data_IF_745101667128
#
_entry.id   IF_745101667128
#
_cell.length_a   1.000
_cell.length_b   1.000
_cell.length_c   1.000
_cell.angle_alpha   90.00
_cell.angle_beta   90.00
_cell.angle_gamma   90.00
#
_symmetry.space_group_name_H-M   'P 1'
#
loop_
_entity.id
_entity.type
_entity.pdbx_description
1 polymer ?
#
# COMPACT_ATOMS: atom_id res chain seq x y z
N UNK A 1 -26.52 -15.87 0.41
CA UNK A 1 -27.12 -14.41 0.25
C UNK A 1 -25.91 -13.49 0.79
N UNK A 2 -24.67 -13.66 1.00
CA UNK A 2 -23.51 -13.22 1.93
C UNK A 2 -22.27 -12.44 1.29
N UNK A 3 -22.69 -12.02 -0.14
CA UNK A 3 -21.46 -11.54 -0.41
C UNK A 3 -21.18 -10.15 -0.54
N UNK A 4 -22.27 -9.73 -0.80
CA UNK A 4 -22.73 -7.98 -0.38
C UNK A 4 -22.44 -7.38 1.01
N UNK A 5 -22.75 -8.03 2.47
CA UNK A 5 -22.01 -7.36 3.60
C UNK A 5 -20.84 -7.90 3.40
N UNK A 6 -20.29 -8.91 2.70
CA UNK A 6 -18.87 -8.43 3.41
C UNK A 6 -17.92 -7.42 2.38
N UNK A 7 -18.27 -7.14 1.13
CA UNK A 7 -17.31 -5.88 0.43
C UNK A 7 -17.99 -4.45 0.94
N UNK A 8 -18.98 -4.40 1.74
CA UNK A 8 -19.38 -3.12 2.11
C UNK A 8 -18.44 -2.89 3.55
N UNK A 9 -17.93 -3.86 4.30
CA UNK A 9 -17.44 -3.99 5.55
C UNK A 9 -15.79 -3.62 5.44
N UNK A 10 -15.53 -4.71 3.93
CA UNK A 10 -14.20 -4.05 3.78
C UNK A 10 -14.08 -2.80 2.58
N UNK A 11 -14.86 -2.44 2.53
CA UNK A 11 -14.55 -0.69 1.98
C UNK A 11 -14.82 0.11 3.20
N UNK A 12 -15.62 0.00 3.95
CA UNK A 12 -15.32 1.05 5.60
C UNK A 12 -14.39 0.69 6.24
N UNK A 13 -13.07 -0.57 5.86
CA UNK A 13 -12.39 -0.79 6.74
C UNK A 13 -11.12 0.00 6.30
N UNK A 14 -11.08 -0.01 5.07
CA UNK A 14 -10.15 0.85 4.16
C UNK A 14 -10.16 2.32 3.88
N UNK A 15 -11.53 2.76 4.28
CA UNK A 15 -11.52 4.44 4.53
C UNK A 15 -11.22 4.98 5.70
N UNK A 16 -11.30 3.65 6.71
CA UNK A 16 -10.93 4.54 7.94
C UNK A 16 -8.93 4.10 8.38
N UNK A 17 -8.93 3.09 7.45
CA UNK A 17 -6.98 2.88 7.75
C UNK A 17 -6.80 3.96 6.44
N UNK A 18 -7.39 4.52 5.35
CA UNK A 18 -6.78 5.39 4.65
C UNK A 18 -6.72 6.46 5.44
N UNK A 19 -8.02 7.03 6.29
CA UNK A 19 -8.30 8.04 6.56
C UNK A 19 -7.11 8.78 8.10
N UNK A 20 -6.77 7.61 8.39
CA UNK A 20 -6.31 7.36 9.37
C UNK A 20 -4.43 7.83 9.59
N UNK A 21 -4.03 7.14 8.13
CA UNK A 21 -2.79 7.03 8.13
C UNK A 21 -2.45 8.95 7.23
N UNK A 22 -3.58 9.12 6.33
CA UNK A 22 -3.88 10.91 5.82
C UNK A 22 -3.82 11.67 7.00
N UNK A 23 -3.91 11.32 8.27
CA UNK A 23 -3.87 12.11 9.75
C UNK A 23 -2.53 12.26 10.04
N UNK A 24 -1.90 10.70 10.31
CA UNK A 24 -0.72 10.71 11.05
C UNK A 24 0.21 11.33 10.15
N UNK A 25 0.24 11.36 8.58
CA UNK A 25 1.02 12.21 7.48
C UNK A 25 0.71 13.58 7.89
N UNK A 26 -0.35 14.06 8.03
CA UNK A 26 -0.33 15.83 8.11
C UNK A 26 0.06 16.02 9.26
N UNK A 27 -0.05 15.55 10.48
CA UNK A 27 0.77 15.35 12.04
C UNK A 27 2.02 15.19 11.43
N UNK A 28 2.72 14.43 10.95
CA UNK A 28 4.08 14.74 10.94
C UNK A 28 4.60 15.58 9.97
N UNK A 29 3.97 15.95 8.76
CA UNK A 29 4.21 16.99 8.39
C UNK A 29 4.07 18.38 9.14
N UNK A 30 2.98 18.75 9.36
CA UNK A 30 2.97 20.10 10.70
C UNK A 30 4.07 19.47 11.80
N UNK A 31 4.15 19.11 11.87
CA UNK A 31 5.34 18.89 12.94
C UNK A 31 6.73 19.16 12.33
N UNK A 32 7.32 18.81 11.68
CA UNK A 32 8.13 18.90 10.50
C UNK A 32 8.27 20.46 10.17
N UNK A 33 7.21 20.95 9.77
CA UNK A 33 7.32 22.53 9.62
C UNK A 33 7.81 23.60 10.61
N UNK A 34 6.60 23.02 11.96
CA UNK A 34 6.27 23.88 13.05
C UNK A 34 7.81 24.17 13.54
N UNK A 35 8.66 22.93 13.78
CA UNK A 35 9.75 22.56 14.41
C UNK A 35 10.75 23.50 14.02
N UNK A 36 11.00 23.86 12.99
CA UNK A 36 11.90 25.12 11.86
C UNK A 36 11.25 26.26 12.76
N UNK A 37 10.54 26.93 13.45
CA UNK A 37 10.18 27.64 14.36
C UNK A 37 10.19 28.06 15.45
N UNK A 38 10.21 27.09 16.41
CA UNK A 38 10.79 26.79 17.76
C UNK A 38 11.46 27.97 18.43
N UNK A 39 12.43 28.06 17.87
CA UNK A 39 13.61 28.62 18.21
C UNK A 39 14.11 29.68 17.35
N UNK A 40 12.93 30.17 16.05
CA UNK A 40 13.15 31.32 15.27
C UNK A 40 13.84 32.66 15.79
N UNK A 41 12.92 32.88 16.83
CA UNK A 41 13.01 34.26 17.63
C UNK A 41 14.77 34.84 17.81
N UNK A 42 15.50 33.49 18.95
CA UNK A 42 16.45 33.82 19.22
C UNK A 42 17.61 33.50 17.62
N UNK A 43 16.92 32.55 17.19
CA UNK A 43 18.44 32.47 15.87
C UNK A 43 17.83 33.35 15.01
N UNK A 44 17.14 33.99 14.57
CA UNK A 44 17.04 34.54 13.31
C UNK A 44 16.16 35.93 13.24
N UNK A 45 15.15 36.48 14.18
CA UNK A 45 14.26 37.44 14.19
C UNK A 45 15.04 38.75 15.06
N UNK A 46 15.80 38.21 16.33
CA UNK A 46 16.79 39.09 16.52
C UNK A 46 17.38 40.10 15.61
N UNK A 47 18.24 38.95 14.67
CA UNK A 47 19.26 39.82 13.50
C UNK A 47 18.41 40.55 12.49
N UNK A 48 17.48 39.80 12.48
CA UNK A 48 16.37 40.27 10.95
C UNK A 48 15.91 41.89 11.84
N UNK A 49 15.11 42.01 12.77
CA UNK A 49 15.13 43.23 13.21
C UNK A 49 15.84 44.02 13.46
N UNK A 50 17.55 44.32 13.85
CA UNK A 50 18.18 45.16 13.48
C UNK A 50 18.69 45.31 12.22
N UNK A 51 18.49 45.01 10.91
CA UNK A 51 18.28 45.30 9.79
C UNK A 51 17.59 46.72 9.75
N UNK A 52 18.66 47.97 9.50
CA UNK A 52 17.89 48.96 9.28
C UNK A 52 17.42 49.42 7.46
N UNK A 53 18.49 48.75 6.61
CA UNK A 53 17.87 48.94 5.19
C UNK A 53 17.42 47.41 4.00
N UNK A 54 17.29 47.67 2.87
CA UNK A 54 17.14 46.50 2.38
C UNK A 54 18.51 45.41 2.11
N UNK A 55 19.60 46.52 1.94
CA UNK A 55 20.91 45.52 1.34
C UNK A 55 21.05 44.72 2.58
N UNK A 56 21.27 45.19 3.63
CA UNK A 56 21.48 44.48 5.10
C UNK A 56 20.13 43.06 5.32
N UNK A 57 19.64 43.91 5.13
CA UNK A 57 18.78 42.63 4.81
C UNK A 57 19.36 41.18 4.04
N UNK A 58 19.46 41.76 2.45
CA UNK A 58 19.19 40.64 1.51
C UNK A 58 20.49 39.87 2.21
N UNK A 59 21.74 40.76 2.66
CA UNK A 59 22.83 39.76 3.29
C UNK A 59 22.46 38.77 4.29
N UNK A 60 21.71 38.95 4.93
CA UNK A 60 21.13 38.01 6.09
C UNK A 60 20.70 37.19 5.41
N UNK A 61 19.28 37.08 4.65
CA UNK A 61 18.49 36.54 4.22
C UNK A 61 19.25 35.24 3.15
N UNK A 62 20.38 35.47 2.05
CA UNK A 62 21.34 35.24 1.65
C UNK A 62 22.24 34.15 2.88
N UNK A 63 22.42 34.69 3.47
CA UNK A 63 23.07 33.39 4.68
C UNK A 63 22.27 32.46 5.48
N UNK A 64 21.56 32.88 6.04
CA UNK A 64 19.91 31.90 6.34
C UNK A 64 19.29 30.51 5.45
N UNK A 65 19.00 31.56 4.96
CA UNK A 65 17.42 31.20 3.77
C UNK A 65 18.35 30.62 2.56
N UNK A 66 19.98 30.30 2.40
CA UNK A 66 20.39 29.85 1.57
C UNK A 66 20.07 29.20 0.26
N UNK A 67 18.79 29.72 0.00
CA UNK A 67 18.32 28.81 -1.16
C UNK A 67 17.76 30.13 -1.81
N UNK A 68 17.91 30.61 -3.33
CA UNK A 68 17.44 31.50 -4.15
C UNK A 68 16.88 31.72 -4.89
N UNK A 69 15.70 30.16 -4.90
CA UNK A 69 14.58 29.67 -5.84
C UNK A 69 13.90 29.80 -5.45
N UNK A 70 13.31 30.14 -3.96
CA UNK A 70 11.84 30.80 -3.05
C UNK A 70 11.57 31.68 -3.39
N UNK A 71 12.66 32.75 -3.18
CA UNK A 71 12.33 34.22 -4.06
C UNK A 71 13.47 34.55 -4.83
N UNK A 72 13.14 35.73 -5.68
CA UNK A 72 14.75 36.71 -5.76
C UNK A 72 14.77 37.56 -4.97
N UNK A 73 15.77 38.01 -3.80
CA UNK A 73 16.23 38.34 -2.95
C UNK A 73 15.96 40.12 -3.64
N UNK A 74 15.20 40.73 -2.60
CA UNK A 74 14.85 41.95 -2.42
C UNK A 74 12.85 42.39 -3.32
N UNK A 75 12.90 40.97 -3.88
CA UNK A 75 11.37 41.38 -4.52
C UNK A 75 10.28 41.39 -3.32
N UNK A 76 9.68 42.36 -3.23
CA UNK A 76 8.73 42.76 -2.02
C UNK A 76 7.39 42.20 -2.83
N UNK A 77 6.65 41.96 -2.09
CA UNK A 77 5.49 41.42 -2.64
C UNK A 77 4.82 43.19 -2.75
N UNK A 78 4.07 43.16 -3.87
CA UNK A 78 3.51 44.67 -4.62
C UNK A 78 2.55 45.26 -3.45
N UNK A 79 2.07 44.57 -2.36
CA UNK A 79 0.49 45.00 -1.55
C UNK A 79 1.79 45.48 0.05
N UNK A 80 3.18 45.16 -0.01
CA UNK A 80 3.92 45.46 1.32
C UNK A 80 4.42 47.27 0.79
N UNK A 81 4.39 47.46 -0.37
CA UNK A 81 5.38 48.68 -0.92
C UNK A 81 4.13 49.93 -1.41
N UNK A 82 3.17 50.22 -0.43
CA UNK A 82 1.81 51.11 -0.15
C UNK A 82 2.69 52.13 -0.34
N UNK A 83 2.45 53.42 -0.96
CA UNK A 83 2.96 54.68 -0.13
C UNK A 83 2.65 55.34 0.57
N UNK A 84 0.96 54.58 1.19
CA UNK A 84 -0.09 54.77 1.54
C UNK A 84 0.14 54.56 3.49
N UNK A 85 0.79 53.37 3.49
CA UNK A 85 1.48 52.97 5.01
C UNK A 85 2.39 53.03 4.99
N UNK A 86 2.44 54.03 6.27
CA UNK A 86 4.01 54.19 6.83
C UNK A 86 4.16 52.63 7.86
N UNK A 87 4.45 51.58 7.44
CA UNK A 87 5.01 50.80 8.23
C UNK A 87 6.43 50.64 8.66
N UNK A 88 6.66 50.22 10.03
CA UNK A 88 8.20 50.75 10.29
C UNK A 88 8.79 49.63 9.47
N UNK A 89 10.40 49.96 8.97
CA UNK A 89 10.69 48.67 8.33
C UNK A 89 11.01 47.28 8.82
N UNK A 90 10.83 47.15 9.81
CA UNK A 90 11.50 46.49 11.17
C UNK A 90 10.07 45.22 10.95
N UNK A 91 8.54 45.73 10.71
CA UNK A 91 7.84 44.76 10.44
C UNK A 91 7.96 44.14 8.86
N UNK A 92 8.02 44.91 7.77
CA UNK A 92 8.53 44.89 6.89
C UNK A 92 9.79 43.57 6.46
N UNK A 93 10.68 43.97 7.21
CA UNK A 93 11.46 42.63 6.98
C UNK A 93 11.38 41.46 8.24
N UNK A 94 10.62 41.49 9.03
CA UNK A 94 9.90 40.55 9.82
C UNK A 94 9.25 39.47 8.53
N UNK A 95 8.05 40.48 8.05
CA UNK A 95 6.93 39.50 7.30
C UNK A 95 7.64 39.10 6.03
N UNK A 96 8.52 39.37 5.25
CA UNK A 96 9.27 38.94 4.38
C UNK A 96 9.88 37.48 4.72
N UNK A 97 10.93 38.05 5.85
CA UNK A 97 11.66 36.69 6.19
C UNK A 97 10.78 35.85 6.33
N UNK A 98 9.84 35.93 7.71
CA UNK A 98 9.00 34.55 7.34
C UNK A 98 8.40 34.35 6.32
N UNK A 99 7.58 35.13 5.84
CA UNK A 99 6.77 34.54 4.19
C UNK A 99 8.06 33.26 3.64
N UNK A 100 9.41 33.74 3.14
CA UNK A 100 10.40 33.62 2.52
C UNK A 100 10.84 32.21 3.25
N UNK A 101 11.25 32.07 4.68
CA UNK A 101 11.25 30.82 5.03
C UNK A 101 10.88 29.63 5.12
N UNK A 102 9.00 30.08 5.29
CA UNK A 102 8.08 29.11 5.47
C UNK A 102 7.89 28.35 4.09
N UNK A 103 8.42 29.67 3.16
CA UNK A 103 8.10 28.72 1.72
C UNK A 103 9.13 27.61 1.43
N UNK A 104 10.65 27.85 2.07
CA UNK A 104 11.83 26.89 1.69
C UNK A 104 11.58 26.05 2.46
N UNK A 105 10.77 25.79 3.46
CA UNK A 105 10.54 24.93 4.68
C UNK A 105 9.33 23.80 4.16
N UNK A 106 8.07 24.66 3.32
CA UNK A 106 7.57 24.21 2.51
C UNK A 106 7.61 23.14 1.67
N UNK A 107 8.37 23.96 0.59
CA UNK A 107 9.13 23.30 -0.53
C UNK A 107 9.84 22.19 -0.13
N UNK A 108 10.98 21.92 0.67
CA UNK A 108 11.63 20.76 1.03
C UNK A 108 10.59 20.05 1.46
N UNK A 109 9.52 19.88 2.14
CA UNK A 109 8.60 18.77 2.65
C UNK A 109 7.74 18.01 1.77
N UNK A 110 7.57 18.81 0.54
CA UNK A 110 6.89 19.12 -0.85
C UNK A 110 7.78 17.38 -1.48
N UNK A 111 9.09 18.17 -1.52
CA UNK A 111 9.72 17.48 -2.34
C UNK A 111 10.40 16.24 -1.77
N UNK A 112 10.31 16.05 -0.22
CA UNK A 112 10.46 14.79 0.33
C UNK A 112 9.39 13.81 -0.11
N UNK A 113 7.69 13.88 0.25
CA UNK A 113 6.70 13.62 0.09
C UNK A 113 6.90 13.22 -1.80
N UNK A 114 6.75 13.98 -2.81
CA UNK A 114 7.47 13.26 -3.67
C UNK A 114 7.97 12.36 -4.25
N UNK A 115 9.50 12.55 -3.45
CA UNK A 115 10.26 11.49 -3.74
C UNK A 115 10.02 9.66 -3.11
N UNK A 116 8.75 10.11 -2.40
CA UNK A 116 8.70 9.02 -1.61
C UNK A 116 7.47 7.99 -2.13
N UNK A 117 6.37 9.23 -2.58
CA UNK A 117 5.73 8.76 -3.87
C UNK A 117 6.12 8.05 -4.81
N UNK A 118 7.35 8.76 -5.46
CA UNK A 118 7.91 8.00 -6.79
C UNK A 118 8.82 7.15 -6.54
N UNK A 119 9.09 6.62 -4.95
CA UNK A 119 9.73 5.23 -4.68
C UNK A 119 8.84 4.29 -4.68
N UNK A 120 7.78 4.45 -4.08
CA UNK A 120 6.95 3.38 -3.47
C UNK A 120 6.20 3.48 -4.99
N UNK A 121 5.78 4.04 -5.78
CA UNK A 121 5.12 3.41 -7.38
C UNK A 121 6.16 2.71 -8.45
N UNK A 122 7.67 3.07 -7.85
CA UNK A 122 8.68 2.30 -8.64
C UNK A 122 8.75 0.68 -8.17
N UNK A 123 8.15 0.69 -6.82
CA UNK A 123 8.44 -0.49 -6.18
C UNK A 123 7.09 -1.08 -6.25
N UNK A 124 6.01 -0.42 -6.42
CA UNK A 124 5.02 -1.65 -6.92
C UNK A 124 4.72 -1.48 -8.38
N UNK A 125 5.23 -0.73 -9.46
CA UNK A 125 5.13 -1.26 -10.59
C UNK A 125 6.32 -2.44 -10.56
N UNK A 126 7.63 -2.26 -10.10
CA UNK A 126 7.99 -4.02 -10.12
C UNK A 126 7.33 -4.82 -9.43
N UNK A 127 7.01 -5.06 -8.47
CA UNK A 127 6.07 -5.96 -7.84
C UNK A 127 4.84 -6.55 -8.65
N UNK A 128 4.33 -5.78 -9.41
CA UNK A 128 3.06 -5.93 -10.33
C UNK A 128 2.68 -7.25 -11.51
N UNK A 129 4.39 -7.15 -12.09
CA UNK A 129 3.93 -8.67 -13.03
C UNK A 129 4.27 -9.50 -12.21
N UNK A 130 4.98 -9.65 -11.05
CA UNK A 130 5.49 -10.99 -10.32
C UNK A 130 4.15 -11.27 -9.53
N UNK A 131 3.19 -10.46 -9.47
CA UNK A 131 1.73 -10.85 -8.52
C UNK A 131 0.57 -11.51 -9.84
N UNK A 132 1.15 -10.83 -10.74
CA UNK A 132 0.30 -11.02 -11.96
C UNK A 132 0.52 -12.76 -12.34
N UNK A 133 2.04 -12.75 -12.65
CA UNK A 133 2.24 -14.32 -12.51
C UNK A 133 1.77 -15.03 -12.09
N UNK A 134 1.97 -15.01 -10.44
CA UNK A 134 1.81 -15.99 -9.55
C UNK A 134 0.43 -16.43 -9.78
N UNK A 135 -0.77 -14.82 -9.70
CA UNK A 135 -2.17 -15.17 -9.85
C UNK A 135 -2.73 -16.39 -10.78
N UNK A 136 -1.78 -15.50 -12.32
CA UNK A 136 -2.50 -16.79 -13.36
C UNK A 136 -2.06 -18.07 -13.01
N UNK A 137 -0.53 -18.53 -12.35
CA UNK A 137 0.37 -19.85 -11.74
C UNK A 137 -0.84 -20.67 -10.92
N UNK A 138 -1.52 -19.83 -9.77
CA UNK A 138 -2.22 -20.32 -9.30
C UNK A 138 -3.73 -20.90 -9.82
N UNK A 139 -4.49 -20.06 -10.71
CA UNK A 139 -5.40 -20.64 -11.45
C UNK A 139 -4.98 -21.98 -12.13
N UNK A 140 -3.96 -21.82 -13.12
CA UNK A 140 -3.74 -22.71 -13.19
C UNK A 140 -3.21 -24.57 -12.76
N UNK A 141 -3.00 -23.83 -11.19
CA UNK A 141 -3.00 -24.68 -10.27
C UNK A 141 -4.16 -25.96 -9.96
N UNK A 142 -5.54 -24.80 -9.24
CA UNK A 142 -6.33 -25.04 -8.98
C UNK A 142 -7.24 -26.29 -10.29
N UNK A 143 -6.70 -25.20 -11.43
CA UNK A 143 -7.61 -26.16 -12.64
C UNK A 143 -6.83 -27.94 -12.64
N UNK A 144 -5.88 -27.94 -12.41
CA UNK A 144 -4.63 -29.33 -12.64
C UNK A 144 -5.48 -30.25 -11.29
N UNK A 145 -5.85 -29.54 -9.69
CA UNK A 145 -5.81 -30.21 -8.87
C UNK A 145 -7.07 -30.94 -9.10
N UNK A 146 -7.90 -30.19 -9.62
CA UNK A 146 -9.94 -30.11 -9.86
C UNK A 146 -9.63 -31.20 -10.92
N UNK A 147 -8.72 -31.14 -12.36
CA UNK A 147 -8.84 -32.20 -13.13
C UNK A 147 -8.53 -33.79 -12.82
N UNK A 148 -7.42 -33.77 -11.83
CA UNK A 148 -6.61 -34.48 -11.38
C UNK A 148 -7.76 -35.34 -10.42
N UNK A 149 -8.25 -34.75 -9.36
CA UNK A 149 -9.17 -34.89 -8.60
C UNK A 149 -10.79 -35.78 -9.38
N UNK A 150 -11.10 -35.46 -10.44
CA UNK A 150 -12.00 -35.69 -11.30
C UNK A 150 -11.39 -37.21 -11.92
N UNK A 151 -10.19 -37.60 -12.44
CA UNK A 151 -9.67 -38.40 -12.96
C UNK A 151 -9.62 -39.20 -12.21
N UNK A 152 -8.87 -39.13 -10.88
CA UNK A 152 -8.80 -40.60 -10.25
C UNK A 152 -9.85 -40.60 -9.43
N UNK A 153 -11.07 -39.76 -9.16
CA UNK A 153 -12.66 -40.44 -8.69
C UNK A 153 -13.12 -41.44 -10.26
N UNK A 154 -13.00 -40.91 -11.46
CA UNK A 154 -13.77 -41.75 -12.17
C UNK A 154 -12.65 -42.91 -12.38
N UNK A 155 -11.12 -43.25 -12.16
CA UNK A 155 -10.36 -44.40 -12.14
C UNK A 155 -10.80 -45.47 -10.99
N UNK A 156 -10.91 -44.35 -10.02
CA UNK A 156 -11.47 -45.59 -8.66
C UNK A 156 -12.70 -46.34 -9.06
N UNK A 157 -13.71 -45.69 -9.34
CA UNK A 157 -14.86 -45.52 -9.43
C UNK A 157 -15.00 -47.12 -10.82
N UNK A 158 -14.08 -47.02 -11.66
CA UNK A 158 -14.20 -48.20 -12.78
C UNK A 158 -13.22 -49.48 -11.84
N UNK A 159 -11.80 -48.86 -11.27
CA UNK A 159 -11.90 -50.15 -10.87
C UNK A 159 -12.93 -50.68 -9.09
N UNK A 160 -13.42 -49.86 -8.65
CA UNK A 160 -14.75 -50.44 -7.83
C UNK A 160 -15.64 -51.29 -8.25
N UNK A 161 -16.27 -51.03 -9.59
CA UNK A 161 -16.72 -51.50 -10.36
C UNK A 161 -16.69 -52.95 -10.82
N UNK A 162 -15.38 -52.86 -11.46
CA UNK A 162 -14.73 -54.01 -11.58
C UNK A 162 -14.73 -55.16 -10.61
N UNK A 163 -14.11 -54.87 -9.46
CA UNK A 163 -13.95 -55.60 -7.95
C UNK A 163 -14.96 -56.15 -7.62
N UNK A 164 -16.27 -55.11 -7.77
CA UNK A 164 -17.83 -55.88 -7.31
C UNK A 164 -18.06 -57.22 -8.30
N UNK A 165 -17.64 -56.60 -9.89
CA UNK A 165 -18.37 -57.74 -10.69
C UNK A 165 -17.23 -59.06 -10.48
N UNK A 166 -16.13 -58.81 -10.55
CA UNK A 166 -15.25 -60.09 -9.92
C UNK A 166 -15.87 -60.65 -8.10
N UNK A 167 -16.07 -59.92 -7.49
CA UNK A 167 -16.84 -60.56 -6.67
C UNK A 167 -18.14 -61.37 -6.53
N UNK A 168 -18.75 -60.91 -7.30
CA UNK A 168 -20.10 -61.70 -7.80
C UNK A 168 -19.93 -63.21 -8.64
N UNK A 169 -18.80 -62.70 -9.59
CA UNK A 169 -18.26 -63.85 -10.06
C UNK A 169 -18.18 -65.23 -9.40
N UNK A 170 -17.21 -64.96 -8.71
CA UNK A 170 -16.00 -65.82 -7.25
C UNK A 170 -17.68 -66.39 -6.68
N UNK A 171 -18.02 -65.59 -5.93
CA UNK A 171 -19.49 -66.04 -5.20
C UNK A 171 -20.43 -67.36 -5.84
N UNK A 172 -21.00 -66.98 -7.40
CA UNK A 172 -21.51 -67.59 -8.25
C UNK A 172 -20.57 -68.71 -8.51
N UNK A 173 -19.51 -68.82 -8.09
CA UNK A 173 -18.84 -70.27 -8.67
C UNK A 173 -18.65 -70.66 -7.43
N UNK A 174 -18.03 -70.51 -6.28
CA UNK A 174 -18.53 -70.85 -5.07
C UNK A 174 -19.29 -71.58 -4.94
N UNK A 175 -20.44 -71.10 -4.77
CA UNK A 175 -21.83 -71.55 -4.89
C UNK A 175 -22.04 -72.90 -5.59
N UNK A 176 -21.60 -73.28 -7.10
CA UNK A 176 -21.62 -73.84 -7.95
C UNK A 176 -21.16 -74.68 -7.37
N UNK A 177 -19.40 -74.98 -7.04
CA UNK A 177 -19.17 -76.10 -6.77
C UNK A 177 -19.75 -76.54 -5.66
N UNK A 178 -19.78 -75.45 -4.06
CA UNK A 178 -20.59 -76.54 -3.07
C UNK A 178 -21.93 -77.05 -3.35
N UNK A 179 -22.74 -76.84 -4.59
CA UNK A 179 -24.15 -77.44 -5.00
C UNK A 179 -23.30 -78.75 -5.59
N UNK A 180 -22.33 -78.59 -6.61
CA UNK A 180 -22.00 -79.69 -7.01
C UNK A 180 -21.04 -80.88 -5.71
N UNK A 181 -20.48 -80.26 -5.09
CA UNK A 181 -19.83 -81.35 -3.80
C UNK A 181 -20.80 -82.43 -3.34
N UNK A 182 -21.60 -81.25 -2.48
CA UNK A 182 -22.89 -81.97 -2.00
C UNK A 182 -23.61 -83.09 -2.81
N UNK A 183 -24.23 -82.85 -4.34
CA UNK A 183 -24.89 -83.72 -5.17
C UNK A 183 -23.64 -84.87 -5.47
N UNK A 184 -22.18 -84.46 -5.07
CA UNK A 184 -21.43 -85.72 -5.20
C UNK A 184 -21.24 -86.94 -4.03
N UNK A 185 -21.61 -85.96 -2.75
CA UNK A 185 -21.44 -86.88 -1.75
C UNK A 185 -22.62 -87.79 -1.17
N UNK A 186 -24.29 -87.13 -1.99
CA UNK A 186 -25.01 -87.99 -1.88
C UNK A 186 -24.91 -88.71 -2.49
N UNK A 187 -24.37 -89.18 -3.57
CA UNK A 187 -24.08 -90.00 -4.95
C UNK A 187 -23.36 -90.97 -4.49
N UNK A 188 -22.03 -90.77 -3.74
CA UNK A 188 -21.29 -91.78 -2.91
C UNK A 188 -21.40 -92.30 -1.85
N UNK A 189 -22.56 -91.93 -0.86
CA UNK A 189 -22.96 -92.60 0.33
C UNK A 189 -22.13 -92.28 1.58
N UNK A 190 -21.50 -91.36 1.47
CA UNK A 190 -20.80 -90.77 3.26
C UNK A 190 -21.60 -90.24 4.03
#
# INVERSE_FOLDING_TARGET
>A
MDTMDNMDTVIIEEDEEVTTWVNNNKKTCLKVFFDRFQDIYDEFLIEVVKCKNINEYIDLEKTIIKCPSASRPGKIPIRLNKPETKVPAVYYFLSLFLIKLAGVHFNSIIGSLLRRELIATAKFNRIKPQYSEIQQKNVELEKIVADGALTNGLVIQDLENRIRNLEAEVIAKEQIILEKSEVNNILWGK
#
